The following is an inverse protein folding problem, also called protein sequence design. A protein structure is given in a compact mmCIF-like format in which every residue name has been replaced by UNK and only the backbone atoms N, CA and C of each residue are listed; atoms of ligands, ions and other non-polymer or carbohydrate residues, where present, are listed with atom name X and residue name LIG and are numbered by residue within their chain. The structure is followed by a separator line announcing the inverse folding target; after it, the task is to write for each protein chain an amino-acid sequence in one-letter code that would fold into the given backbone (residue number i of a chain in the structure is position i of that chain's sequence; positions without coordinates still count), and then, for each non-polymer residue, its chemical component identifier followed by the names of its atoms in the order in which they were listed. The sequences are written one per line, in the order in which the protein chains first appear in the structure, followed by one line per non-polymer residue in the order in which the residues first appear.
data_IF_624376746381
#
_entry.id   IF_624376746381
#
_cell.length_a   1.000
_cell.length_b   1.000
_cell.length_c   1.000
_cell.angle_alpha   90.00
_cell.angle_beta   90.00
_cell.angle_gamma   90.00
#
_symmetry.space_group_name_H-M   'P 1'
#
loop_
_entity.id
_entity.type
_entity.pdbx_description
1 polymer ?
#
# COMPACT_ATOMS: atom_id res chain seq x y z
N UNK A 1 65.69 -29.33 -13.22
CA UNK A 1 64.07 -28.84 -12.41
C UNK A 1 64.13 -27.14 -12.53
N UNK A 2 63.12 -27.15 -13.68
CA UNK A 2 62.28 -25.51 -13.52
C UNK A 2 61.37 -25.47 -12.89
N UNK A 3 61.59 -24.46 -11.94
CA UNK A 3 60.12 -23.74 -11.28
C UNK A 3 59.44 -23.15 -11.98
N UNK A 4 58.01 -23.23 -12.25
CA UNK A 4 57.18 -22.32 -12.87
C UNK A 4 56.75 -21.19 -12.09
N UNK A 5 56.99 -19.65 -12.22
CA UNK A 5 56.67 -18.34 -12.43
C UNK A 5 55.40 -18.34 -12.57
N UNK A 6 54.25 -18.20 -11.09
CA UNK A 6 53.28 -17.89 -11.03
C UNK A 6 52.66 -16.35 -11.47
N UNK A 7 52.21 -15.97 -12.05
CA UNK A 7 51.93 -14.28 -12.68
C UNK A 7 50.95 -14.81 -12.03
N UNK A 8 50.93 -13.32 -11.01
CA UNK A 8 49.20 -12.95 -10.15
C UNK A 8 48.79 -11.85 -11.05
N UNK A 9 47.98 -11.98 -11.78
CA UNK A 9 47.27 -10.78 -12.18
C UNK A 9 46.41 -10.09 -11.79
N UNK A 10 47.08 -9.30 -10.79
CA UNK A 10 46.07 -7.57 -10.05
C UNK A 10 44.52 -7.26 -10.83
N UNK A 11 43.28 -7.75 -11.09
CA UNK A 11 42.41 -7.32 -11.44
C UNK A 11 42.00 -6.27 -10.81
N UNK A 12 42.52 -5.27 -11.31
CA UNK A 12 41.78 -3.70 -10.37
C UNK A 12 40.56 -3.13 -10.45
N UNK A 13 39.37 -3.65 -9.61
CA UNK A 13 37.52 -3.18 -9.78
C UNK A 13 37.93 -1.68 -10.04
N UNK A 14 37.60 -0.99 -11.06
CA UNK A 14 37.23 0.18 -10.86
C UNK A 14 35.94 -0.03 -10.74
N UNK A 15 35.50 0.45 -9.62
CA UNK A 15 34.01 1.38 -9.18
C UNK A 15 33.77 2.02 -9.89
N UNK A 16 32.65 2.05 -11.30
CA UNK A 16 32.28 2.74 -11.49
C UNK A 16 30.86 3.55 -10.99
N UNK A 17 31.61 4.63 -9.80
CA UNK A 17 30.05 5.14 -9.64
C UNK A 17 29.46 5.91 -10.32
N UNK A 18 27.78 5.29 -10.21
CA UNK A 18 27.67 6.82 -11.33
C UNK A 18 27.10 7.73 -10.65
N UNK A 19 28.29 9.18 -11.22
CA UNK A 19 27.76 10.20 -10.63
C UNK A 19 26.61 10.95 -11.80
N UNK A 20 25.33 10.90 -11.16
CA UNK A 20 24.75 11.76 -11.66
C UNK A 20 25.04 12.88 -12.49
N UNK A 21 25.33 13.10 -13.54
CA UNK A 21 25.81 14.48 -14.30
C UNK A 21 25.65 15.97 -13.93
N UNK A 22 26.43 16.39 -12.72
CA UNK A 22 26.09 17.40 -12.61
C UNK A 22 26.51 18.64 -13.79
N UNK A 23 25.49 19.31 -13.51
CA UNK A 23 25.05 20.47 -14.83
C UNK A 23 25.96 21.28 -14.81
N UNK A 24 26.41 21.98 -16.18
CA UNK A 24 27.22 22.54 -15.93
C UNK A 24 27.43 24.36 -15.60
N UNK A 25 27.27 24.15 -14.18
CA UNK A 25 27.22 25.52 -13.54
C UNK A 25 28.76 25.88 -12.70
N UNK A 26 28.76 27.29 -12.56
CA UNK A 26 29.87 27.98 -12.04
C UNK A 26 30.43 27.00 -10.86
N UNK A 27 31.54 26.84 -10.98
CA UNK A 27 32.48 26.84 -8.97
C UNK A 27 31.46 26.68 -7.84
N UNK A 28 31.32 28.20 -7.90
CA UNK A 28 31.01 28.88 -7.19
C UNK A 28 29.65 28.46 -6.53
N UNK A 29 28.34 27.95 -7.45
CA UNK A 29 27.00 27.56 -7.40
C UNK A 29 27.45 25.61 -7.25
N UNK A 30 28.58 25.21 -7.76
CA UNK A 30 28.70 23.55 -7.38
C UNK A 30 28.98 23.82 -5.83
N UNK A 31 30.18 24.68 -4.60
CA UNK A 31 29.94 24.42 -3.88
C UNK A 31 28.95 24.76 -2.83
N UNK A 32 28.24 26.04 -3.47
CA UNK A 32 26.78 26.24 -2.83
C UNK A 32 25.97 25.03 -2.50
N UNK A 33 25.80 24.98 -3.30
CA UNK A 33 24.93 23.27 -3.78
C UNK A 33 25.83 21.68 -3.14
N UNK A 34 27.07 21.94 -2.52
CA UNK A 34 27.61 20.49 -2.56
C UNK A 34 27.64 20.58 -0.49
N UNK A 35 28.09 22.15 -0.23
CA UNK A 35 28.04 22.57 1.22
C UNK A 35 26.76 22.80 2.41
N UNK A 36 25.74 23.10 1.23
CA UNK A 36 24.72 23.34 2.24
C UNK A 36 23.53 22.62 1.96
N UNK A 37 23.37 21.38 1.35
CA UNK A 37 22.62 20.67 1.15
C UNK A 37 21.55 20.37 2.51
N UNK A 38 22.59 20.26 3.25
CA UNK A 38 22.15 19.42 4.77
C UNK A 38 21.68 20.74 5.56
N UNK A 39 21.84 22.23 5.44
CA UNK A 39 21.74 23.10 6.11
C UNK A 39 20.12 23.11 6.66
N UNK A 40 19.70 23.20 7.83
CA UNK A 40 18.18 23.30 8.19
C UNK A 40 18.10 24.39 7.41
N UNK A 41 18.24 25.51 6.94
CA UNK A 41 17.88 27.18 6.16
C UNK A 41 17.59 26.38 4.45
N UNK A 42 17.56 25.38 4.01
CA UNK A 42 17.51 24.50 2.96
C UNK A 42 16.51 23.73 2.48
N UNK A 43 16.66 23.02 3.93
CA UNK A 43 15.41 21.83 4.03
C UNK A 43 13.87 22.34 4.46
N UNK A 44 13.58 21.70 3.29
CA UNK A 44 11.75 22.01 3.41
C UNK A 44 11.23 20.64 4.29
N UNK A 45 10.36 21.08 5.26
CA UNK A 45 10.12 20.48 6.58
C UNK A 45 9.24 19.11 6.23
N UNK A 46 8.69 19.43 5.25
CA UNK A 46 7.45 18.13 4.70
C UNK A 46 7.95 18.07 3.39
N UNK A 47 9.21 17.67 2.92
CA UNK A 47 9.64 17.31 1.83
C UNK A 47 9.61 15.75 1.61
N UNK A 48 9.35 14.77 2.30
CA UNK A 48 9.45 13.42 2.21
C UNK A 48 8.60 12.74 0.75
N UNK A 49 7.60 13.19 0.52
CA UNK A 49 6.62 12.83 -0.53
C UNK A 49 6.07 13.98 -1.65
N UNK A 50 7.03 15.29 -1.36
CA UNK A 50 6.46 16.17 -2.32
C UNK A 50 6.40 16.22 -3.82
N UNK A 51 7.36 15.45 -3.98
CA UNK A 51 6.91 15.15 -5.81
C UNK A 51 5.98 13.99 -5.83
N UNK A 52 5.46 13.31 -5.54
CA UNK A 52 5.10 11.80 -4.78
C UNK A 52 3.41 11.51 -5.28
N UNK A 53 3.05 11.62 -6.87
CA UNK A 53 1.92 11.70 -6.69
C UNK A 53 0.95 10.34 -6.59
N UNK A 54 -0.05 10.10 -5.94
CA UNK A 54 -0.73 8.77 -5.11
C UNK A 54 -1.41 8.32 -6.56
N UNK A 55 -1.13 7.26 -6.86
CA UNK A 55 -1.82 6.04 -7.69
C UNK A 55 -3.03 5.17 -7.39
N UNK A 56 -4.04 4.87 -7.81
CA UNK A 56 -4.48 4.00 -7.15
C UNK A 56 -4.51 2.52 -7.70
N UNK A 57 -3.08 2.20 -6.81
CA UNK A 57 -2.74 0.52 -7.10
C UNK A 57 -2.38 0.15 -5.80
N UNK A 58 -2.88 -0.98 -5.11
CA UNK A 58 -2.65 -1.70 -3.90
C UNK A 58 -0.78 -2.69 -4.02
N UNK A 59 -0.52 -2.41 -3.15
CA UNK A 59 1.20 -3.10 -3.45
C UNK A 59 0.60 -4.48 -2.61
N UNK A 60 0.61 -5.48 -3.63
CA UNK A 60 0.58 -6.51 -3.16
C UNK A 60 1.75 -7.41 -2.53
N UNK A 61 1.26 -8.28 -1.21
CA UNK A 61 2.71 -8.54 -0.52
C UNK A 61 3.63 -7.68 -0.21
N UNK A 62 3.13 -6.44 0.34
CA UNK A 62 4.20 -5.26 0.40
C UNK A 62 5.56 -5.66 1.01
N UNK A 63 5.64 -6.39 2.18
CA UNK A 63 6.17 -7.06 3.28
C UNK A 63 7.40 -7.09 2.08
N UNK A 64 7.56 -7.83 1.10
CA UNK A 64 8.49 -8.40 0.29
C UNK A 64 9.41 -7.62 -0.86
N UNK A 65 9.14 -6.03 -0.86
CA UNK A 65 9.54 -5.15 -1.07
C UNK A 65 10.84 -4.87 -0.35
N UNK A 66 12.13 -4.66 -0.64
CA UNK A 66 13.19 -4.26 -0.18
C UNK A 66 13.21 -3.35 1.03
N UNK A 67 12.11 -2.22 0.81
CA UNK A 67 11.89 -1.37 2.32
C UNK A 67 10.17 -1.61 2.09
N UNK A 68 9.67 -2.35 2.90
CA UNK A 68 8.36 -2.37 3.15
C UNK A 68 7.53 -0.81 3.27
N UNK A 69 6.20 -0.84 2.82
CA UNK A 69 5.96 0.99 3.00
C UNK A 69 6.41 1.43 2.27
N UNK A 70 8.09 1.99 2.46
CA UNK A 70 8.60 3.12 1.63
C UNK A 70 9.11 2.92 0.47
N UNK A 71 9.16 1.61 0.25
CA UNK A 71 9.23 1.46 -1.44
C UNK A 71 7.90 1.95 -2.17
N UNK A 72 6.44 1.24 -1.77
CA UNK A 72 5.46 1.69 -2.54
C UNK A 72 5.35 2.96 -2.29
N UNK A 73 5.29 3.50 -1.19
CA UNK A 73 5.08 5.08 -0.56
C UNK A 73 5.80 5.96 -2.38
N UNK A 74 7.40 5.74 -2.45
CA UNK A 74 8.04 5.97 -3.49
C UNK A 74 7.80 6.10 -4.82
N UNK A 75 6.66 5.17 -4.99
CA UNK A 75 5.86 4.50 -6.31
C UNK A 75 4.43 5.37 -6.51
N UNK A 76 4.01 5.63 -5.17
CA UNK A 76 2.62 6.48 -5.24
C UNK A 76 1.22 5.49 -4.26
N UNK A 77 1.63 4.30 -4.34
CA UNK A 77 1.12 3.37 -3.87
C UNK A 77 -0.43 3.94 -2.96
N UNK A 78 -1.58 3.92 -3.30
CA UNK A 78 -2.47 4.63 -2.12
C UNK A 78 -2.92 3.22 -1.68
N UNK A 79 -2.66 1.80 -1.40
CA UNK A 79 -2.87 0.94 -0.70
C UNK A 79 -1.58 0.07 -0.84
N UNK A 80 -1.34 -1.01 0.59
CA UNK A 80 -0.35 -1.27 0.99
C UNK A 80 -0.80 -2.97 1.76
N UNK A 81 -0.42 -3.93 1.89
CA UNK A 81 -0.41 -5.25 2.05
C UNK A 81 0.34 -5.81 3.53
N UNK A 82 -0.08 -6.52 4.89
CA UNK A 82 0.93 -6.62 5.35
C UNK A 82 -0.14 -8.32 6.07
N UNK A 83 0.51 -9.41 5.72
CA UNK A 83 0.28 -10.55 6.08
C UNK A 83 0.61 -10.71 7.48
N UNK A 84 -0.22 -10.84 8.71
CA UNK A 84 -0.06 -11.03 10.33
C UNK A 84 -0.14 -12.21 10.38
N UNK A 85 1.29 -12.75 11.05
CA UNK A 85 1.40 -14.31 11.98
C UNK A 85 1.03 -14.13 13.57
N UNK A 86 0.02 -13.82 14.58
CA UNK A 86 0.00 -14.03 16.06
C UNK A 86 0.64 -15.55 16.44
N UNK A 87 2.25 -15.56 17.07
CA UNK A 87 3.15 -16.02 17.32
C UNK A 87 3.36 -15.61 18.81
N UNK A 88 2.66 -16.21 20.08
CA UNK A 88 3.19 -15.40 21.17
C UNK A 88 2.88 -14.41 22.09
N UNK A 89 1.85 -13.40 21.43
CA UNK A 89 1.56 -12.22 21.46
C UNK A 89 2.38 -11.37 20.45
N UNK A 90 3.04 -11.68 19.48
CA UNK A 90 3.78 -10.57 18.79
C UNK A 90 3.09 -10.95 17.04
N UNK A 91 2.85 -9.94 16.40
CA UNK A 91 1.59 -9.71 14.85
C UNK A 91 3.17 -9.79 14.04
N UNK A 92 3.77 -11.13 13.54
CA UNK A 92 5.36 -10.98 12.53
C UNK A 92 4.46 -11.31 11.54
N UNK A 93 5.42 -10.45 10.35
CA UNK A 93 5.18 -10.11 9.05
C UNK A 93 5.74 -10.46 8.22
N UNK A 94 5.00 -11.63 7.30
CA UNK A 94 5.37 -12.57 5.86
C UNK A 94 4.48 -13.46 5.45
N UNK A 95 4.42 -13.96 4.54
CA UNK A 95 3.99 -14.59 3.90
C UNK A 95 3.56 -16.52 4.06
N UNK A 96 4.63 -16.70 5.02
CA UNK A 96 4.64 -17.90 5.21
C UNK A 96 4.99 -17.99 6.56
N UNK A 97 5.34 -19.36 7.42
CA UNK A 97 5.84 -19.12 8.68
C UNK A 97 7.52 -19.22 8.17
N UNK A 98 8.10 -19.87 7.30
CA UNK A 98 9.65 -19.58 7.04
C UNK A 98 10.37 -18.79 6.66
N UNK A 99 9.29 -17.84 6.17
CA UNK A 99 9.49 -16.27 5.78
C UNK A 99 9.66 -15.91 6.98
N UNK A 100 9.03 -16.03 8.72
CA UNK A 100 9.26 -14.53 9.64
C UNK A 100 10.55 -14.71 10.16
N UNK A 101 10.75 -13.90 10.90
CA UNK A 101 11.68 -13.22 11.73
C UNK A 101 11.33 -12.57 12.92
N UNK A 102 12.32 -12.18 13.92
CA UNK A 102 11.82 -11.60 15.40
C UNK A 102 11.87 -10.16 14.69
N UNK A 103 12.42 -9.55 13.99
CA UNK A 103 12.30 -8.39 13.20
C UNK A 103 11.36 -7.68 12.88
N UNK A 104 10.89 -8.40 12.09
CA UNK A 104 9.75 -8.46 11.28
C UNK A 104 8.50 -8.29 11.65
N UNK A 105 7.63 -7.35 12.16
CA UNK A 105 6.86 -7.25 12.89
C UNK A 105 5.55 -6.13 12.09
N UNK A 106 4.58 -6.52 12.54
CA UNK A 106 3.05 -5.15 11.97
C UNK A 106 3.73 -3.89 12.08
N UNK A 107 4.23 -3.93 14.14
CA UNK A 107 4.48 -2.37 13.97
C UNK A 107 5.95 -1.71 13.13
N UNK A 108 7.05 -2.50 13.49
CA UNK A 108 8.85 -2.16 12.65
C UNK A 108 8.17 -1.96 11.44
N UNK A 109 7.52 -2.75 10.74
CA UNK A 109 7.56 -2.81 9.08
C UNK A 109 6.38 -1.49 9.09
N UNK A 110 5.10 -1.45 9.56
CA UNK A 110 3.90 -0.69 9.05
C UNK A 110 3.49 0.66 10.47
N UNK A 111 3.23 0.35 11.88
CA UNK A 111 3.18 1.06 11.95
C UNK A 111 3.54 2.46 12.33
N UNK A 112 5.12 2.17 13.12
CA UNK A 112 5.88 3.13 13.10
C UNK A 112 6.52 4.10 12.09
N UNK A 113 6.95 3.45 10.59
CA UNK A 113 6.81 3.88 9.74
C UNK A 113 6.00 4.36 9.06
N UNK A 114 4.68 4.22 9.29
CA UNK A 114 3.74 5.36 8.77
C UNK A 114 3.40 6.44 9.75
N UNK A 115 3.44 6.32 11.31
CA UNK A 115 3.54 7.52 12.17
C UNK A 115 4.48 8.03 12.09
N UNK A 116 6.18 7.94 11.76
CA UNK A 116 7.46 9.11 11.21
C UNK A 116 6.48 9.64 10.38
N UNK A 117 6.26 8.87 9.02
CA UNK A 117 5.78 9.79 7.86
C UNK A 117 4.18 10.65 8.25
N UNK A 118 3.69 10.56 8.74
CA UNK A 118 2.60 11.51 9.37
C UNK A 118 2.68 12.36 10.12
N UNK A 119 3.86 12.38 11.22
CA UNK A 119 4.82 13.23 11.88
C UNK A 119 5.36 14.12 11.29
N UNK A 120 5.98 13.57 10.36
CA UNK A 120 6.66 14.73 9.14
C UNK A 120 5.88 15.61 8.03
N UNK A 121 4.62 15.02 8.05
CA UNK A 121 3.72 14.75 7.08
C UNK A 121 2.63 16.20 7.88
N UNK A 122 2.49 16.43 9.19
CA UNK A 122 2.26 17.40 10.34
C UNK A 122 3.18 18.16 11.17
N UNK A 123 3.69 18.36 11.12
CA UNK A 123 5.03 18.74 12.08
C UNK A 123 4.39 20.12 13.30
N UNK A 124 4.35 19.94 14.65
CA UNK A 124 3.67 20.97 14.94
C UNK A 124 5.13 22.44 15.42
N UNK A 125 4.91 23.18 15.21
CA UNK A 125 5.72 24.39 15.14
C UNK A 125 5.24 25.57 15.88
N UNK A 126 6.28 26.66 15.94
CA UNK A 126 5.17 27.53 16.28
C UNK A 126 4.30 28.98 15.05
N UNK A 127 4.31 28.05 14.30
CA UNK A 127 3.24 28.36 13.13
C UNK A 127 1.95 27.64 12.79
N UNK A 128 1.84 26.38 13.44
CA UNK A 128 1.58 25.59 13.41
C UNK A 128 1.66 25.22 14.58
N UNK A 129 1.03 25.25 15.59
CA UNK A 129 0.71 25.06 17.22
C UNK A 129 0.20 23.64 17.70
N UNK A 130 -0.77 22.98 16.30
CA UNK A 130 -1.69 22.13 16.74
C UNK A 130 -1.41 21.32 15.58
N UNK A 131 -1.31 20.03 15.34
CA UNK A 131 -0.97 18.95 14.30
C UNK A 131 -2.22 18.93 13.35
N UNK A 132 -1.62 19.14 11.63
CA UNK A 132 -2.70 19.14 11.06
C UNK A 132 -3.17 17.44 10.98
N UNK A 133 -4.32 17.00 9.84
CA UNK A 133 -4.49 15.61 9.77
C UNK A 133 -4.32 15.24 8.25
N UNK A 134 -2.80 15.58 7.77
CA UNK A 134 -2.97 15.35 6.38
C UNK A 134 -2.28 13.81 6.53
N UNK A 135 -2.72 13.71 5.08
CA UNK A 135 -2.52 12.02 4.98
C UNK A 135 -0.52 11.76 4.74
N UNK A 136 -0.34 10.53 3.96
CA UNK A 136 1.21 10.31 3.85
C UNK A 136 1.70 11.35 2.49
N UNK A 137 0.97 11.81 1.56
CA UNK A 137 1.41 12.32 0.42
C UNK A 137 1.34 13.80 0.77
N UNK A 138 2.21 14.83 -0.03
CA UNK A 138 2.24 16.16 0.50
C UNK A 138 1.40 16.90 -0.88
N UNK A 139 1.76 15.96 -1.76
CA UNK A 139 0.97 16.42 -3.45
C UNK A 139 -0.61 16.07 -3.12
N UNK A 140 -1.13 15.09 -2.03
CA UNK A 140 -2.45 15.30 -1.79
C UNK A 140 -2.67 14.88 -0.39
N UNK A 141 -2.90 15.79 0.34
CA UNK A 141 -2.86 15.60 1.78
C UNK A 141 -4.13 14.96 2.17
N UNK A 142 -5.26 14.94 1.28
CA UNK A 142 -6.47 14.25 2.14
C UNK A 142 -6.27 12.99 1.45
N UNK A 143 -5.60 12.65 0.64
CA UNK A 143 -5.80 11.05 0.43
C UNK A 143 -5.23 10.38 1.39
N UNK A 144 -6.03 9.79 1.36
CA UNK A 144 -6.00 8.16 2.91
C UNK A 144 -5.23 7.25 2.51
N UNK A 145 -4.32 6.37 3.07
CA UNK A 145 -3.08 5.07 2.65
C UNK A 145 -4.57 3.98 3.13
N UNK A 146 -4.61 3.23 2.44
CA UNK A 146 -5.73 1.87 2.98
C UNK A 146 -4.38 0.80 3.25
N UNK A 147 -4.70 0.33 4.37
CA UNK A 147 -3.66 -0.49 5.00
C UNK A 147 -4.39 -2.08 5.23
N UNK A 148 -4.04 -2.67 4.29
CA UNK A 148 -4.72 -4.36 4.18
C UNK A 148 -3.64 -5.33 5.22
N UNK A 149 -4.42 -5.59 5.91
CA UNK A 149 -4.08 -6.48 6.92
C UNK A 149 -4.53 -7.81 6.95
N UNK A 150 -3.65 -9.01 6.68
CA UNK A 150 -4.42 -9.97 6.05
C UNK A 150 -3.87 -11.30 7.11
N UNK A 151 -5.16 -11.39 7.75
CA UNK A 151 -4.67 -12.39 9.11
C UNK A 151 -4.39 -13.51 8.83
N UNK A 152 -3.47 -14.05 8.96
CA UNK A 152 -2.82 -16.06 8.82
C UNK A 152 -3.64 -16.85 9.90
N UNK A 153 -3.12 -16.40 10.94
CA UNK A 153 -3.71 -17.04 12.04
C UNK A 153 -5.21 -17.06 12.81
N UNK A 154 -5.48 -17.80 13.85
CA UNK A 154 -6.80 -17.40 13.94
C UNK A 154 -7.75 -15.96 14.17
N UNK A 155 -8.46 -16.16 13.38
CA UNK A 155 -8.86 -14.45 13.42
C UNK A 155 -9.59 -13.83 14.47
N UNK A 156 -10.73 -14.30 15.00
CA UNK A 156 -10.83 -14.01 16.53
C UNK A 156 -9.58 -13.11 17.40
N UNK A 157 -8.64 -14.22 17.95
CA UNK A 157 -7.29 -13.58 18.82
C UNK A 157 -6.48 -12.71 18.10
N UNK A 158 -6.28 -12.70 16.71
CA UNK A 158 -5.36 -12.01 15.76
C UNK A 158 -5.97 -11.00 15.54
N UNK A 159 -7.22 -10.60 15.08
CA UNK A 159 -7.42 -9.22 15.02
C UNK A 159 -7.72 -8.80 15.82
N UNK A 160 -8.17 -8.70 17.40
CA UNK A 160 -7.84 -8.34 18.55
C UNK A 160 -6.37 -8.07 18.87
N UNK A 161 -5.27 -8.63 18.64
CA UNK A 161 -3.83 -8.01 18.72
C UNK A 161 -3.78 -7.08 17.83
N UNK A 162 -4.47 -6.96 16.27
CA UNK A 162 -4.11 -6.18 15.56
C UNK A 162 -4.97 -5.17 15.60
N UNK A 163 -6.22 -4.59 16.31
CA UNK A 163 -6.72 -3.24 17.02
C UNK A 163 -5.81 -2.83 17.59
N UNK A 164 -5.25 -3.81 18.93
CA UNK A 164 -4.60 -3.10 19.74
C UNK A 164 -3.12 -2.63 19.02
N UNK A 165 -2.55 -2.77 18.09
CA UNK A 165 -1.80 -2.65 17.88
C UNK A 165 -1.92 -1.25 16.95
N UNK A 166 -2.89 -1.44 16.32
CA UNK A 166 -3.27 0.63 15.83
C UNK A 166 -3.83 1.21 16.67
N UNK A 167 -3.22 1.44 17.94
CA UNK A 167 -3.92 2.25 18.93
C UNK A 167 -2.75 3.45 18.43
N UNK A 168 -1.68 3.84 18.64
CA UNK A 168 -0.89 4.53 17.85
C UNK A 168 -1.10 5.67 17.22
N UNK A 169 -1.95 5.13 16.10
CA UNK A 169 -2.52 5.50 14.92
C UNK A 169 -4.16 6.13 15.25
N UNK A 170 -4.76 5.24 16.43
CA UNK A 170 -5.81 6.08 16.80
C UNK A 170 -6.05 7.09 17.73
N UNK A 171 -4.91 7.04 18.24
CA UNK A 171 -4.56 8.21 19.47
C UNK A 171 -3.79 9.40 18.58
N UNK A 172 -3.27 9.29 18.04
CA UNK A 172 -2.76 10.17 16.62
C UNK A 172 -4.08 10.96 16.24
N UNK A 173 -5.59 10.12 16.30
CA UNK A 173 -6.28 10.68 15.28
C UNK A 173 -6.15 10.35 13.87
N UNK A 174 -5.39 9.43 13.34
CA UNK A 174 -5.15 9.01 12.23
C UNK A 174 -5.92 8.12 11.06
N UNK A 175 -6.57 7.44 12.04
CA UNK A 175 -7.63 6.14 11.37
C UNK A 175 -8.83 6.85 10.44
N UNK A 176 -9.24 6.61 9.88
CA UNK A 176 -10.70 6.82 9.37
C UNK A 176 -12.10 5.68 9.98
N UNK A 177 -12.70 6.78 10.60
CA UNK A 177 -13.51 5.98 11.96
C UNK A 177 -14.92 6.59 11.28
N UNK A 178 -15.79 5.38 11.53
CA UNK A 178 -17.18 5.25 11.47
C UNK A 178 -17.69 5.05 12.94
N UNK A 179 -18.84 6.06 12.76
CA UNK A 179 -19.72 6.69 14.08
C UNK A 179 -20.83 5.81 14.16
N UNK A 180 -21.51 5.12 13.49
CA UNK A 180 -22.56 4.28 13.38
C UNK A 180 -23.49 4.88 12.39
N UNK A 181 -23.38 6.26 12.23
CA UNK A 181 -23.82 7.26 10.98
C UNK A 181 -22.90 7.54 9.57
N UNK A 182 -21.82 8.01 9.87
CA UNK A 182 -20.99 8.73 9.31
C UNK A 182 -19.67 8.54 9.17
N UNK A 183 -18.75 8.16 8.11
CA UNK A 183 -17.79 8.44 7.86
C UNK A 183 -16.90 9.42 8.12
N UNK A 184 -15.97 9.43 9.09
CA UNK A 184 -14.88 10.48 9.11
C UNK A 184 -13.05 10.08 8.54
N UNK A 185 -12.78 10.30 7.55
CA UNK A 185 -11.85 10.01 6.84
C UNK A 185 -10.86 10.40 7.66
N UNK A 186 -9.54 9.49 7.72
CA UNK A 186 -8.42 9.69 8.35
C UNK A 186 -7.55 9.63 7.19
N UNK A 187 -6.03 9.48 7.50
CA UNK A 187 -4.84 9.51 6.91
C UNK A 187 -4.69 8.17 6.31
N UNK A 188 -5.26 7.34 7.57
CA UNK A 188 -4.93 5.35 7.07
C UNK A 188 -6.37 5.04 7.45
N UNK A 189 -7.05 4.25 6.61
CA UNK A 189 -8.17 3.71 6.55
C UNK A 189 -7.57 1.95 6.09
N UNK A 190 -7.95 0.90 7.55
CA UNK A 190 -7.29 -0.02 7.83
C UNK A 190 -8.27 -1.27 7.30
N UNK A 191 -7.62 -1.70 6.48
CA UNK A 191 -9.21 -2.83 6.62
C UNK A 191 -8.14 -4.56 6.52
N UNK A 192 -9.03 -5.04 6.75
CA UNK A 192 -8.60 -6.64 7.46
C UNK A 192 -9.33 -7.90 6.15
N UNK A 193 -8.26 -8.64 5.61
CA UNK A 193 -8.75 -9.48 5.15
C UNK A 193 -8.17 -11.04 5.83
N UNK A 194 -8.14 -12.03 4.72
CA UNK A 194 -7.63 -13.08 5.36
C UNK A 194 -8.68 -13.85 5.91
N UNK A 195 -8.34 -14.35 7.36
CA UNK A 195 -9.10 -14.79 8.36
C UNK A 195 -9.43 -13.48 9.14
N UNK A 196 -9.90 -12.52 8.43
CA UNK A 196 -10.38 -11.74 9.50
C UNK A 196 -11.79 -11.80 9.76
N UNK A 197 -12.63 -11.71 11.38
CA UNK A 197 -14.19 -12.59 11.38
C UNK A 197 -14.62 -10.90 10.88
N UNK A 198 -15.55 -11.09 10.07
CA UNK A 198 -16.64 -10.19 9.63
C UNK A 198 -17.54 -9.91 10.94
N UNK A 199 -17.88 -11.13 11.97
CA UNK A 199 -18.28 -10.59 12.37
C UNK A 199 -17.94 -9.81 13.43
N UNK A 200 -16.40 -9.73 14.00
CA UNK A 200 -15.93 -8.87 14.66
C UNK A 200 -16.05 -7.31 14.27
N UNK A 201 -16.24 -7.00 12.86
CA UNK A 201 -16.20 -6.14 12.41
C UNK A 201 -17.66 -5.31 12.49
N UNK A 202 -18.83 -5.90 12.50
CA UNK A 202 -20.30 -5.53 12.97
C UNK A 202 -20.48 -5.68 14.20
N UNK A 203 -19.98 -6.71 15.25
CA UNK A 203 -20.49 -6.83 16.48
C UNK A 203 -19.97 -5.42 17.10
N UNK A 204 -19.36 -4.49 17.07
CA UNK A 204 -19.38 -3.56 17.91
C UNK A 204 -19.99 -2.36 17.06
N UNK A 205 -21.26 -1.84 17.99
CA UNK A 205 -21.87 -0.96 17.72
C UNK A 205 -21.32 0.45 18.15
N UNK A 206 -20.47 1.51 16.35
CA UNK A 206 -19.84 1.97 16.83
C UNK A 206 -21.06 2.99 17.08
N UNK A 207 -20.61 4.37 17.62
CA UNK A 207 -20.97 5.47 17.98
C UNK A 207 -19.52 6.74 18.23
N UNK A 208 -20.36 7.97 18.31
CA UNK A 208 -19.60 8.78 18.58
C UNK A 208 -18.26 9.26 19.71
N UNK A 209 -18.77 8.87 20.43
CA UNK A 209 -17.79 8.21 21.96
C UNK A 209 -16.54 6.72 21.66
N UNK A 210 -17.40 5.97 21.16
CA UNK A 210 -16.67 4.62 20.40
C UNK A 210 -16.80 4.31 18.89
N UNK A 211 -15.78 5.17 17.73
CA UNK A 211 -16.08 4.56 16.62
C UNK A 211 -15.27 3.82 16.01
N UNK A 212 -15.89 2.79 15.09
CA UNK A 212 -15.19 1.61 14.91
C UNK A 212 -14.04 2.95 13.97
N UNK A 213 -12.85 1.84 13.34
CA UNK A 213 -11.31 2.22 12.92
C UNK A 213 -10.91 1.48 12.51
N UNK A 214 -11.75 0.47 12.18
CA UNK A 214 -10.91 -0.71 10.78
C UNK A 214 -12.36 -1.47 10.22
N UNK A 215 -12.11 -2.05 8.71
CA UNK A 215 -13.17 -2.04 7.98
C UNK A 215 -12.69 -3.93 7.43
N UNK A 216 -13.63 -4.11 6.73
CA UNK A 216 -13.89 -5.64 6.24
C UNK A 216 -13.65 -5.29 4.82
N UNK A 217 -12.24 -6.66 4.14
CA UNK A 217 -12.71 -6.76 2.69
C UNK A 217 -13.07 -7.62 2.19
N UNK A 218 -14.57 -7.41 1.87
CA UNK A 218 -15.49 -8.25 1.60
C UNK A 218 -15.27 -8.87 0.43
N UNK A 219 -15.90 -10.19 -0.10
CA UNK A 219 -16.03 -10.84 -1.12
C UNK A 219 -16.60 -10.58 -2.45
N UNK A 220 -16.15 -9.61 -2.95
CA UNK A 220 -16.34 -8.92 -4.42
C UNK A 220 -17.33 -9.51 -5.29
N UNK A 221 -17.85 -11.16 -5.14
CA UNK A 221 -18.35 -12.15 -6.57
C UNK A 221 -19.74 -12.14 -5.45
N UNK A 222 -19.91 -12.18 -4.17
CA UNK A 222 -20.96 -12.20 -3.81
C UNK A 222 -21.71 -11.27 -2.84
N UNK A 223 -21.19 -10.20 -3.12
CA UNK A 223 -21.83 -8.88 -2.99
C UNK A 223 -23.65 -8.71 -3.06
N UNK A 224 -23.72 -9.25 -4.19
CA UNK A 224 -25.13 -9.64 -4.93
C UNK A 224 -25.78 -10.15 -3.89
N UNK A 225 -25.34 -11.61 -3.18
CA UNK A 225 -25.94 -12.64 -2.25
C UNK A 225 -25.91 -12.87 -1.16
N UNK A 226 -24.16 -13.25 -0.67
CA UNK A 226 -24.39 -13.93 0.55
C UNK A 226 -23.90 -13.07 1.53
N UNK A 227 -23.70 -11.76 0.97
CA UNK A 227 -23.10 -10.62 1.38
C UNK A 227 -24.03 -9.18 0.81
N UNK A 228 -25.71 -9.56 0.31
CA UNK A 228 -25.85 -8.46 0.16
C UNK A 228 -26.17 -7.35 1.12
N UNK A 229 -26.42 -7.55 2.39
CA UNK A 229 -26.25 -6.54 3.48
C UNK A 229 -24.59 -5.42 3.64
N UNK A 230 -23.70 -5.98 2.99
CA UNK A 230 -22.62 -5.21 2.99
C UNK A 230 -22.46 -3.86 2.61
N UNK A 231 -22.22 -2.64 3.44
CA UNK A 231 -22.30 -1.57 2.81
C UNK A 231 -20.87 -1.11 2.94
N UNK A 232 -20.47 0.22 2.00
CA UNK A 232 -19.28 0.90 2.25
C UNK A 232 -18.78 1.53 3.90
N UNK A 233 -19.83 1.25 4.81
CA UNK A 233 -19.66 1.83 6.15
C UNK A 233 -18.87 0.13 6.91
N UNK A 234 -18.76 -1.16 6.28
CA UNK A 234 -17.97 -2.33 6.41
C UNK A 234 -17.22 -2.66 5.48
N UNK A 235 -17.20 -2.18 4.39
CA UNK A 235 -16.52 -2.77 3.11
C UNK A 235 -16.06 -1.42 2.57
N UNK A 236 -15.15 -0.74 2.70
CA UNK A 236 -15.16 0.18 1.94
C UNK A 236 -13.96 -0.58 0.35
N UNK A 237 -13.32 -1.33 0.53
CA UNK A 237 -13.44 -1.83 -0.91
C UNK A 237 -13.07 -3.56 -0.81
N UNK A 238 -13.81 -4.32 -2.02
CA UNK A 238 -14.11 -5.39 -2.11
C UNK A 238 -13.30 -6.24 -2.65
N UNK A 239 -12.68 -7.33 -2.63
CA UNK A 239 -11.80 -7.68 -3.21
C UNK A 239 -12.05 -9.41 -4.18
N UNK A 240 -11.62 -10.13 -5.31
CA UNK A 240 -11.60 -11.38 -5.52
C UNK A 240 -10.29 -11.58 -6.53
N UNK A 241 -10.28 -12.87 -6.54
CA UNK A 241 -8.94 -13.41 -7.09
C UNK A 241 -9.66 -13.62 -8.46
N UNK A 242 -8.47 -12.71 -9.00
CA UNK A 242 -8.87 -12.54 -10.76
C UNK A 242 -8.69 -14.31 -11.62
N UNK A 243 -7.85 -14.88 -11.30
CA UNK A 243 -7.72 -16.02 -12.10
C UNK A 243 -9.15 -16.86 -11.77
N UNK A 244 -9.77 -17.09 -10.41
CA UNK A 244 -10.84 -18.02 -9.99
C UNK A 244 -12.00 -17.17 -10.75
N UNK A 245 -11.98 -15.88 -11.41
CA UNK A 245 -13.23 -15.46 -11.97
C UNK A 245 -13.37 -14.97 -13.37
N UNK A 246 -11.93 -15.13 -13.96
CA UNK A 246 -12.01 -15.06 -15.66
C UNK A 246 -11.03 -16.20 -15.89
N UNK A 247 -10.51 -17.08 -15.00
CA UNK A 247 -9.33 -17.83 -16.18
C UNK A 247 -8.33 -17.22 -16.83
N UNK A 248 -8.15 -18.31 -17.93
CA UNK A 248 -7.06 -17.86 -18.83
C UNK A 248 -7.56 -16.40 -20.19
N UNK A 249 -6.61 -15.15 -19.98
CA UNK A 249 -6.84 -14.33 -20.71
C UNK A 249 -6.32 -14.34 -22.12
N UNK A 250 -6.96 -14.87 -23.27
CA UNK A 250 -6.21 -15.09 -24.25
C UNK A 250 -6.08 -14.01 -25.41
N UNK A 251 -4.89 -14.28 -25.85
CA UNK A 251 -4.30 -12.76 -26.99
C UNK A 251 -4.70 -11.41 -26.12
N UNK A 252 -4.24 -11.51 -25.21
CA UNK A 252 -4.26 -10.18 -24.15
C UNK A 252 -5.56 -9.41 -24.16
N UNK A 253 -6.80 -10.20 -24.28
CA UNK A 253 -8.18 -9.16 -24.57
C UNK A 253 -9.24 -10.19 -23.37
N UNK A 254 -10.34 -9.62 -23.08
CA UNK A 254 -11.25 -10.24 -22.50
C UNK A 254 -12.30 -10.57 -23.83
N UNK A 255 -12.97 -11.68 -23.41
CA UNK A 255 -13.85 -12.57 -24.29
C UNK A 255 -15.23 -11.26 -23.77
N UNK A 256 -16.40 -11.89 -23.89
CA UNK A 256 -17.79 -11.37 -23.98
C UNK A 256 -18.54 -11.47 -22.57
N UNK A 257 -18.07 -12.85 -22.25
CA UNK A 257 -18.45 -13.23 -21.42
C UNK A 257 -17.45 -12.73 -19.86
N UNK A 258 -16.07 -12.56 -20.14
CA UNK A 258 -15.57 -12.07 -19.14
C UNK A 258 -15.62 -10.64 -18.57
N UNK A 259 -16.08 -10.13 -19.61
CA UNK A 259 -16.20 -8.15 -19.84
C UNK A 259 -17.65 -7.98 -19.15
N UNK A 260 -18.43 -9.41 -19.44
CA UNK A 260 -19.87 -9.09 -18.49
C UNK A 260 -19.77 -9.10 -17.40
N UNK A 261 -18.98 -10.35 -17.03
CA UNK A 261 -19.00 -10.37 -15.26
C UNK A 261 -18.10 -9.16 -14.81
N UNK A 262 -17.00 -8.63 -15.29
CA UNK A 262 -16.04 -7.74 -15.17
C UNK A 262 -17.26 -6.59 -14.24
N UNK A 263 -18.15 -6.11 -15.57
CA UNK A 263 -19.10 -5.08 -15.51
C UNK A 263 -20.38 -5.32 -14.58
N UNK A 264 -20.49 -6.25 -14.47
CA UNK A 264 -21.62 -7.21 -13.31
C UNK A 264 -20.88 -6.81 -11.68
N UNK A 265 -19.79 -6.98 -11.61
CA UNK A 265 -19.33 -7.09 -10.47
C UNK A 265 -18.60 -5.66 -10.01
N UNK A 266 -18.12 -4.95 -10.72
CA UNK A 266 -17.88 -3.39 -10.44
C UNK A 266 -19.29 -2.37 -10.13
N UNK A 267 -20.35 -2.64 -11.24
CA UNK A 267 -21.63 -1.96 -10.97
C UNK A 267 -22.29 -2.68 -9.78
N UNK A 268 -22.02 -3.63 -9.14
CA UNK A 268 -22.71 -4.31 -8.28
C UNK A 268 -22.17 -3.07 -6.57
N UNK A 269 -21.00 -3.41 -6.60
CA UNK A 269 -20.09 -2.74 -5.59
C UNK A 269 -20.30 -1.35 -5.65
N UNK A 270 -19.95 -0.69 -6.89
CA UNK A 270 -20.41 0.74 -7.10
C UNK A 270 -21.72 1.30 -6.72
N UNK A 271 -22.68 0.22 -7.18
CA UNK A 271 -24.13 0.60 -6.20
C UNK A 271 -23.88 0.90 -4.91
N UNK A 272 -23.35 0.02 -4.04
CA UNK A 272 -23.03 0.12 -2.84
C UNK A 272 -22.54 1.31 -2.52
N UNK A 273 -21.51 1.65 -2.83
CA UNK A 273 -20.23 3.08 -2.83
C UNK A 273 -18.92 2.16 -2.60
N UNK A 274 -18.91 0.44 -2.81
CA UNK A 274 -17.81 0.41 -2.33
C UNK A 274 -16.59 0.28 -3.60
N UNK A 275 -15.25 0.29 -3.34
CA UNK A 275 -14.23 0.24 -4.52
C UNK A 275 -14.14 -1.32 -4.30
N UNK A 276 -13.20 -1.99 -5.96
CA UNK A 276 -13.18 -2.78 -6.21
C UNK A 276 -11.48 -3.29 -6.34
N UNK A 277 -11.21 -4.76 -5.99
CA UNK A 277 -9.75 -4.93 -6.18
C UNK A 277 -9.95 -6.09 -6.58
N UNK A 278 -9.22 -6.39 -7.69
CA UNK A 278 -8.82 -8.23 -8.41
C UNK A 278 -7.27 -8.47 -8.13
N UNK A 279 -7.21 -9.50 -6.96
CA UNK A 279 -5.49 -9.57 -7.14
C UNK A 279 -5.64 -11.15 -7.67
N UNK A 280 -4.32 -12.10 -7.94
CA UNK A 280 -3.80 -12.90 -8.43
C UNK A 280 -3.83 -12.76 -9.89
N UNK A 281 -3.49 -11.61 -10.73
CA UNK A 281 -3.69 -11.28 -11.90
C UNK A 281 -2.11 -11.95 -12.64
N UNK A 282 -1.96 -12.25 -13.85
CA UNK A 282 -0.94 -12.67 -14.30
C UNK A 282 -0.17 -11.83 -14.41
N UNK A 283 1.43 -12.10 -14.14
CA UNK A 283 2.68 -10.75 -13.94
C UNK A 283 3.15 -10.90 -15.25
N UNK A 284 3.14 -11.99 -15.66
CA UNK A 284 4.05 -12.04 -17.27
C UNK A 284 2.87 -13.03 -18.10
N UNK A 285 2.89 -12.83 -19.71
CA UNK A 285 4.25 -11.79 -19.99
C UNK A 285 3.45 -10.21 -19.71
N UNK A 286 4.42 -9.67 -20.05
CA UNK A 286 4.13 -8.10 -19.38
C UNK A 286 3.50 -7.42 -20.53
N UNK A 287 3.07 -8.01 -22.18
CA UNK A 287 1.62 -7.38 -22.59
C UNK A 287 0.49 -8.13 -21.62
N UNK A 288 0.48 -9.34 -21.31
CA UNK A 288 -0.72 -9.76 -20.75
C UNK A 288 -0.89 -9.38 -20.14
N UNK A 289 -0.37 -8.76 -18.87
CA UNK A 289 -0.76 -7.94 -17.31
C UNK A 289 -0.99 -6.55 -17.89
N UNK A 290 -0.16 -6.09 -18.89
CA UNK A 290 -0.59 -4.48 -18.79
C UNK A 290 -1.45 -4.29 -19.64
N UNK A 291 -2.17 -5.55 -20.48
CA UNK A 291 -3.43 -5.31 -21.33
C UNK A 291 -4.82 -5.53 -20.46
N UNK A 292 -4.60 -6.40 -19.01
CA UNK A 292 -5.24 -6.41 -18.27
C UNK A 292 -5.51 -5.44 -17.31
N UNK A 293 -4.06 -4.73 -17.26
CA UNK A 293 -3.97 -3.84 -16.20
C UNK A 293 -5.20 -2.58 -17.25
N UNK A 294 -4.98 -2.03 -18.01
CA UNK A 294 -5.92 -1.25 -18.86
C UNK A 294 -7.40 -2.42 -19.00
N UNK A 295 -7.63 -3.16 -19.09
CA UNK A 295 -9.03 -3.50 -19.37
C UNK A 295 -9.85 -3.18 -18.13
N UNK A 296 -9.27 -3.88 -16.73
CA UNK A 296 -9.36 -3.42 -15.06
C UNK A 296 -9.85 -2.00 -15.08
N UNK A 297 -8.38 -0.99 -15.66
CA UNK A 297 -9.25 0.68 -15.36
C UNK A 297 -10.20 1.23 -16.36
N UNK A 298 -10.44 0.55 -17.74
CA UNK A 298 -11.06 1.10 -18.36
C UNK A 298 -12.59 0.57 -18.15
N UNK A 299 -12.95 -0.95 -17.66
CA UNK A 299 -13.96 -1.46 -17.22
C UNK A 299 -14.30 -0.93 -15.39
N UNK A 300 -13.63 0.17 -14.79
CA UNK A 300 -13.35 1.30 -14.11
C UNK A 300 -13.76 0.09 -12.57
N UNK A 301 -12.50 -0.39 -12.49
CA UNK A 301 -11.98 -1.24 -11.21
C UNK A 301 -11.08 -0.01 -10.89
N UNK A 302 -11.23 0.06 -9.40
CA UNK A 302 -10.88 1.11 -8.50
C UNK A 302 -9.01 1.03 -8.32
N UNK A 303 -8.60 0.03 -7.79
CA UNK A 303 -7.83 -0.57 -7.48
C UNK A 303 -6.61 -1.50 -8.73
N UNK A 304 -5.81 -1.30 -8.73
CA UNK A 304 -4.94 -2.01 -9.67
C UNK A 304 -4.55 -2.85 -8.58
N UNK A 305 -4.25 -4.29 -8.47
CA UNK A 305 -3.06 -5.36 -7.65
C UNK A 305 -1.62 -5.58 -8.44
N UNK A 306 -0.74 -5.30 -7.47
CA UNK A 306 0.58 -5.26 -8.30
C UNK A 306 2.17 -5.04 -7.49
N UNK A 307 2.29 -6.95 -8.17
CA UNK A 307 3.70 -6.73 -7.87
C UNK A 307 4.81 -6.28 -7.93
N UNK A 308 4.40 -5.70 -9.61
CA UNK A 308 5.42 -4.62 -10.05
C UNK A 308 5.20 -3.39 -10.45
N UNK A 309 6.03 -2.32 -8.77
CA UNK A 309 6.00 -1.33 -8.86
C UNK A 309 6.27 -0.59 -10.28
N UNK A 310 7.80 -0.85 -10.22
CA UNK A 310 8.17 0.24 -11.51
C UNK A 310 7.00 0.17 -12.51
N UNK A 311 6.92 -1.21 -13.45
CA UNK A 311 5.74 -1.62 -14.13
C UNK A 311 4.52 -1.01 -13.93
N UNK A 312 3.77 -0.77 -12.99
CA UNK A 312 2.92 0.08 -12.41
C UNK A 312 3.18 1.89 -12.63
N UNK A 313 4.08 2.06 -12.26
CA UNK A 313 4.35 3.67 -12.17
C UNK A 313 4.53 3.73 -13.63
N UNK A 314 5.13 3.23 -14.48
CA UNK A 314 5.80 3.56 -15.91
C UNK A 314 4.37 3.56 -16.85
N UNK A 315 3.90 2.39 -15.92
CA UNK A 315 2.25 2.59 -16.81
C UNK A 315 1.43 3.47 -17.07
N UNK A 316 1.19 4.11 -16.01
CA UNK A 316 0.34 5.37 -15.80
C UNK A 316 1.15 6.59 -16.21
N UNK A 317 2.56 6.88 -16.75
CA UNK A 317 3.08 7.52 -17.26
C UNK A 317 2.43 7.22 -19.06
N UNK A 318 2.70 6.15 -19.62
CA UNK A 318 2.05 6.14 -20.71
C UNK A 318 0.51 5.83 -21.25
N UNK A 319 -0.43 5.83 -20.35
CA UNK A 319 -1.59 5.73 -20.43
C UNK A 319 -2.03 6.68 -20.85
N UNK A 320 -1.74 7.70 -21.71
CA UNK A 320 -2.25 9.01 -21.74
C UNK A 320 -2.77 8.61 -23.47
#
# INVERSE_FOLDING_TARGET
MRSPILHLSLVSLVATGFTSPIPDVSTTLQNILKNTDKSNLYTYPTDLTRDIIPKPFHSHNDYWRDIPFYSALSYGAMSIEADVWLINGTLYVGHELSALTDVRTLDSLYIQPILDTLHRQNPVTKFAPSATKNGVYDTSSGQTLYLFIDVKTSGDETWLAVLSALSPLLQGGYLTTYDGNSLASGAVTVIGTGNTPLSAIQSAIPSASSPRYAFYDAPLPYLSTTFVNITKYDSPIASTDFAAQFGDVVAETFNSTQLDLLRKQVATAHSKGIMTRYWDQPGFPIGTRNAIWRILIDEGSDFLNVDDLAGVAGFWENAG
#
